data_IF_756930604990
#
_entry.id   IF_756930604990
#
_cell.length_a   1.000
_cell.length_b   1.000
_cell.length_c   1.000
_cell.angle_alpha   90.00
_cell.angle_beta   90.00
_cell.angle_gamma   90.00
#
_symmetry.space_group_name_H-M   'P 1'
#
loop_
_entity.id
_entity.type
_entity.pdbx_description
1 polymer ?
#
# COMPACT_ATOMS: atom_id res chain seq x y z
N UNK A 1 6.83 -9.40 14.97
CA UNK A 1 6.12 -9.83 13.19
C UNK A 1 6.88 -11.67 14.17
N UNK A 2 8.21 -12.11 14.49
CA UNK A 2 8.78 -13.47 14.75
C UNK A 2 8.02 -13.94 15.69
N UNK A 3 7.23 -13.43 16.82
CA UNK A 3 6.42 -14.06 18.12
C UNK A 3 4.85 -14.49 17.36
N UNK A 4 4.71 -13.47 16.39
CA UNK A 4 3.35 -14.29 15.55
C UNK A 4 3.28 -14.89 14.79
N UNK A 5 4.66 -15.03 14.09
CA UNK A 5 4.65 -16.09 12.95
C UNK A 5 4.85 -17.00 13.62
N UNK A 6 5.01 -17.64 14.66
CA UNK A 6 5.77 -18.71 15.82
C UNK A 6 4.23 -19.16 16.45
N UNK A 7 3.85 -18.22 16.92
CA UNK A 7 2.44 -18.49 18.02
C UNK A 7 0.72 -18.81 17.23
N UNK A 8 1.03 -17.84 15.86
CA UNK A 8 -0.40 -17.94 14.83
C UNK A 8 -1.41 -17.00 15.72
N UNK A 9 -1.47 -16.22 16.01
CA UNK A 9 -2.82 -15.14 16.84
C UNK A 9 -4.03 -15.26 16.07
N UNK A 10 -4.97 -15.55 16.79
CA UNK A 10 -6.48 -14.97 16.23
C UNK A 10 -6.32 -16.02 14.85
N UNK A 11 -6.81 -15.84 13.40
CA UNK A 11 -6.80 -16.68 12.37
C UNK A 11 -5.55 -16.77 11.33
N UNK A 12 -4.55 -15.83 12.66
CA UNK A 12 -3.02 -16.30 11.64
C UNK A 12 -2.66 -18.35 11.71
N UNK A 13 -2.57 -18.79 10.72
CA UNK A 13 -1.69 -19.81 10.95
C UNK A 13 -0.16 -19.92 11.81
N UNK A 14 -0.15 -20.57 12.38
CA UNK A 14 0.77 -20.84 12.91
C UNK A 14 2.24 -21.61 11.61
N UNK A 15 3.46 -21.14 11.79
CA UNK A 15 4.80 -21.15 11.31
C UNK A 15 5.46 -22.05 12.00
N UNK A 16 6.30 -23.21 12.17
CA UNK A 16 6.72 -23.76 12.36
C UNK A 16 8.08 -24.34 11.86
N UNK A 17 8.98 -24.33 12.60
CA UNK A 17 10.12 -24.31 11.94
C UNK A 17 10.22 -26.02 11.09
N UNK A 18 9.75 -26.63 10.87
CA UNK A 18 9.55 -27.01 9.77
C UNK A 18 8.92 -26.80 8.25
N UNK A 19 7.99 -25.78 8.61
CA UNK A 19 7.67 -24.73 7.41
C UNK A 19 7.99 -23.95 7.03
N UNK A 20 9.07 -23.08 7.69
CA UNK A 20 10.07 -21.76 7.48
C UNK A 20 11.04 -21.85 9.00
N UNK A 21 12.08 -21.81 8.14
CA UNK A 21 13.46 -22.07 9.06
C UNK A 21 13.47 -20.39 9.81
N UNK A 22 14.13 -20.72 10.67
CA UNK A 22 14.22 -18.86 11.70
C UNK A 22 15.00 -18.01 10.24
N UNK A 23 16.10 -18.42 9.54
CA UNK A 23 16.43 -17.59 8.32
C UNK A 23 15.25 -17.08 7.90
N UNK A 24 14.43 -17.75 7.16
CA UNK A 24 13.61 -17.48 5.89
C UNK A 24 12.55 -17.11 6.72
N UNK A 25 12.43 -16.81 8.33
CA UNK A 25 11.27 -16.18 9.22
C UNK A 25 12.11 -15.01 9.14
N UNK A 26 13.39 -15.01 9.19
CA UNK A 26 14.30 -13.09 9.53
C UNK A 26 13.60 -12.62 7.94
N UNK A 27 14.17 -13.36 7.03
CA UNK A 27 14.28 -12.49 5.53
C UNK A 27 12.61 -12.16 5.14
N UNK A 28 11.86 -13.13 5.85
CA UNK A 28 10.22 -12.39 5.41
C UNK A 28 9.86 -11.16 6.23
N UNK A 29 10.74 -11.48 7.78
CA UNK A 29 10.57 -10.22 8.33
C UNK A 29 11.34 -8.90 7.52
N UNK A 30 12.40 -8.97 7.06
CA UNK A 30 13.28 -7.88 6.40
C UNK A 30 12.02 -7.42 5.17
N UNK A 31 11.90 -8.14 4.38
CA UNK A 31 11.22 -7.81 3.66
C UNK A 31 9.81 -7.53 4.21
N UNK A 32 8.92 -7.63 4.68
CA UNK A 32 7.73 -6.67 5.39
C UNK A 32 7.97 -5.35 6.23
N UNK A 33 9.27 -5.19 6.37
CA UNK A 33 9.95 -4.34 6.82
C UNK A 33 10.22 -2.88 5.39
N UNK A 34 10.79 -3.75 4.80
CA UNK A 34 11.25 -2.54 3.43
C UNK A 34 10.21 -2.42 2.64
N UNK A 35 9.17 -3.07 2.73
CA UNK A 35 7.48 -2.65 1.90
C UNK A 35 7.59 -1.48 3.21
N UNK A 36 6.94 -1.60 4.35
CA UNK A 36 5.78 -1.16 5.26
C UNK A 36 6.68 0.57 5.37
N UNK A 37 8.18 0.44 5.81
CA UNK A 37 8.83 1.68 5.62
C UNK A 37 8.95 2.62 4.25
N UNK A 38 8.25 2.55 2.94
CA UNK A 38 8.02 2.82 2.00
C UNK A 38 9.49 3.10 0.86
N UNK A 39 10.52 1.95 1.20
CA UNK A 39 11.11 1.39 0.80
C UNK A 39 11.22 1.18 -0.97
N UNK A 40 9.49 0.74 -0.95
CA UNK A 40 9.06 0.04 -1.67
C UNK A 40 8.37 0.65 -2.76
N UNK A 41 8.13 1.65 -2.66
CA UNK A 41 6.95 2.86 -3.47
C UNK A 41 7.49 3.33 -4.77
N UNK A 42 7.61 3.21 -5.66
CA UNK A 42 7.96 3.49 -6.92
C UNK A 42 6.58 4.09 -7.70
N UNK A 43 6.67 5.26 -7.89
CA UNK A 43 5.43 6.04 -8.86
C UNK A 43 4.35 7.45 -8.22
N UNK A 44 5.10 8.04 -7.32
CA UNK A 44 4.52 8.77 -6.69
C UNK A 44 3.98 8.57 -5.97
N UNK A 45 2.90 9.78 -5.21
CA UNK A 45 2.21 9.45 -3.81
C UNK A 45 1.31 7.84 -3.64
N UNK A 46 1.69 7.34 -3.09
CA UNK A 46 1.34 5.99 -2.61
C UNK A 46 -0.74 5.55 -2.45
N UNK A 47 -1.24 6.80 -1.67
CA UNK A 47 -1.88 7.28 -1.44
C UNK A 47 -2.53 6.25 -0.07
N UNK A 48 -1.07 5.89 0.49
CA UNK A 48 -1.59 4.66 1.70
C UNK A 48 -1.50 3.20 1.31
N UNK A 49 -1.56 2.99 0.27
CA UNK A 49 -1.17 1.07 -0.50
C UNK A 49 -2.78 1.02 0.18
N UNK A 50 -3.48 1.84 -0.55
CA UNK A 50 -5.21 1.17 -0.22
C UNK A 50 -5.58 0.57 -1.96
N UNK A 51 -4.86 0.48 -2.27
CA UNK A 51 -5.06 0.35 -4.05
C UNK A 51 -5.42 0.57 -5.11
N UNK A 52 -6.10 -0.19 -5.84
CA UNK A 52 -6.51 0.62 -6.88
C UNK A 52 -7.81 1.23 -7.41
N UNK A 53 -8.44 0.87 -6.48
CA UNK A 53 -9.98 1.20 -6.38
C UNK A 53 -9.72 2.50 -5.36
N UNK A 54 -8.99 2.93 -4.55
CA UNK A 54 -9.00 4.04 -3.64
C UNK A 54 -8.15 5.21 -4.64
N UNK A 55 -7.22 4.66 -5.11
CA UNK A 55 -6.07 5.69 -6.31
C UNK A 55 -7.25 6.11 -7.81
N UNK A 56 -8.14 5.15 -8.43
CA UNK A 56 -8.61 5.38 -9.39
C UNK A 56 -10.00 6.24 -8.73
N UNK A 57 -10.52 6.27 -7.56
CA UNK A 57 -11.79 7.12 -7.02
C UNK A 57 -10.93 8.58 -7.15
N UNK A 58 -9.78 8.49 -6.49
CA UNK A 58 -8.96 10.28 -6.01
C UNK A 58 -8.51 10.27 -7.49
N UNK A 59 -8.12 9.88 -8.18
CA UNK A 59 -8.01 10.22 -9.54
C UNK A 59 -9.15 11.13 -10.56
N UNK A 60 -9.91 10.20 -10.10
CA UNK A 60 -11.19 10.68 -10.85
C UNK A 60 -11.56 11.76 -10.60
N UNK A 61 -12.25 12.21 -8.97
CA UNK A 61 -12.08 13.38 -8.40
C UNK A 61 -11.52 14.67 -8.76
N UNK A 62 -10.08 14.02 -8.75
CA UNK A 62 -9.42 15.06 -8.74
C UNK A 62 -9.20 15.46 -10.33
N UNK A 63 -8.85 14.65 -11.01
CA UNK A 63 -8.97 14.73 -12.37
C UNK A 63 -10.20 15.59 -12.89
N UNK A 64 -11.89 15.29 -12.80
CA UNK A 64 -12.56 16.22 -12.81
C UNK A 64 -12.70 17.32 -12.52
N UNK A 65 -12.64 17.73 -11.20
CA UNK A 65 -12.68 18.78 -10.48
C UNK A 65 -11.44 19.65 -11.00
N UNK A 66 -10.29 19.00 -11.70
CA UNK A 66 -9.63 19.72 -12.28
C UNK A 66 -10.03 20.55 -13.59
N UNK A 67 -10.35 19.65 -14.42
CA UNK A 67 -11.36 19.90 -15.59
C UNK A 67 -11.75 20.74 -15.76
N UNK A 68 -12.92 20.65 -14.78
CA UNK A 68 -14.28 21.68 -14.20
C UNK A 68 -13.73 23.36 -13.94
N UNK A 69 -12.73 23.15 -12.97
CA UNK A 69 -11.72 24.49 -12.49
C UNK A 69 -11.37 25.15 -14.28
N UNK A 70 -10.62 24.20 -14.63
CA UNK A 70 -10.11 24.49 -16.32
C UNK A 70 -11.18 25.83 -16.89
N UNK A 71 -12.48 24.57 -17.11
CA UNK A 71 -13.20 24.92 -18.05
C UNK A 71 -14.21 26.18 -18.21
N UNK A 72 -14.32 26.58 -16.40
CA UNK A 72 -15.10 27.53 -15.88
C UNK A 72 -13.89 28.88 -15.96
N UNK A 73 -12.70 28.97 -15.82
CA UNK A 73 -12.14 29.59 -15.72
C UNK A 73 -11.63 30.33 -16.98
N UNK A 74 -11.35 29.15 -18.46
CA UNK A 74 -11.83 29.84 -19.50
C UNK A 74 -12.72 30.41 -20.08
N UNK A 75 -14.01 29.53 -19.65
CA UNK A 75 -15.56 30.21 -20.13
C UNK A 75 -15.53 31.89 -19.33
N UNK A 76 -14.97 32.20 -17.97
CA UNK A 76 -15.22 33.68 -17.36
C UNK A 76 -13.67 34.63 -18.15
N UNK A 77 -13.34 34.12 -19.06
CA UNK A 77 -12.28 35.22 -20.03
C UNK A 77 -12.64 35.65 -20.93
N UNK A 78 -13.95 34.33 -21.63
CA UNK A 78 -14.44 34.66 -22.66
C UNK A 78 -15.78 35.84 -22.68
#
# INVERSE_FOLDING_TARGET
>A
IYTAMLTGPQNMPKFSDRQLTPEEKQDIIAYIKSVTDGKNNPGGAPLGGLGPVSEGLIAFIVGIAALVGVTLWIGAKA
#
